data_IF_089611746239
#
_entry.id   IF_089611746239
#
_cell.length_a   1.000
_cell.length_b   1.000
_cell.length_c   1.000
_cell.angle_alpha   90.00
_cell.angle_beta   90.00
_cell.angle_gamma   90.00
#
_symmetry.space_group_name_H-M   'P 1'
#
loop_
_entity.id
_entity.type
_entity.pdbx_description
1 polymer ?
#
# COMPACT_ATOMS: atom_id res chain seq x y z
N UNK A 1 -10.22 25.91 -5.97
CA UNK A 1 -9.37 26.29 -5.42
C UNK A 1 -8.28 27.45 -6.25
N UNK A 2 -7.46 28.23 -5.29
CA UNK A 2 -6.09 29.31 -5.70
C UNK A 2 -5.21 28.15 -6.63
N UNK A 3 -4.72 28.80 -7.54
CA UNK A 3 -3.56 28.50 -7.92
C UNK A 3 -2.32 28.54 -7.45
N UNK A 4 -1.74 27.24 -6.73
CA UNK A 4 -0.42 27.61 -6.48
C UNK A 4 0.79 27.02 -6.95
N UNK A 5 2.26 27.09 -7.26
CA UNK A 5 3.54 26.86 -7.51
C UNK A 5 4.45 26.90 -6.42
N UNK A 6 4.82 25.35 -6.88
CA UNK A 6 6.24 25.53 -6.24
C UNK A 6 7.24 25.46 -6.73
N UNK A 7 8.31 26.20 -6.56
CA UNK A 7 9.71 26.64 -7.31
C UNK A 7 11.16 25.69 -6.87
N UNK A 8 11.92 26.10 -7.63
CA UNK A 8 12.79 25.59 -6.90
C UNK A 8 13.31 23.91 -6.97
N UNK A 9 12.95 23.17 -7.00
CA UNK A 9 12.29 21.57 -6.57
C UNK A 9 13.31 21.03 -7.57
N UNK A 10 13.72 19.69 -6.52
CA UNK A 10 14.09 18.92 -7.59
C UNK A 10 12.76 17.45 -7.66
N UNK A 11 12.29 17.56 -8.89
CA UNK A 11 11.25 16.95 -9.03
C UNK A 11 11.44 15.57 -9.75
N UNK A 12 10.77 14.37 -9.24
CA UNK A 12 10.64 13.29 -9.61
C UNK A 12 9.40 13.02 -9.86
N UNK A 13 8.93 12.80 -11.00
CA UNK A 13 7.82 12.84 -12.21
C UNK A 13 7.03 11.20 -11.92
N UNK A 14 8.08 10.40 -11.43
CA UNK A 14 7.87 8.93 -11.74
C UNK A 14 7.96 8.58 -13.07
N UNK A 15 8.18 9.10 -14.08
CA UNK A 15 8.79 8.69 -15.09
C UNK A 15 10.20 9.51 -15.63
N UNK A 16 10.74 10.75 -15.41
CA UNK A 16 11.62 11.57 -15.19
C UNK A 16 11.81 12.14 -14.15
N UNK A 17 12.89 13.08 -14.09
CA UNK A 17 13.51 14.06 -12.96
C UNK A 17 13.93 15.68 -13.76
N UNK A 18 13.78 16.26 -13.01
CA UNK A 18 13.43 17.67 -13.68
C UNK A 18 14.87 18.21 -12.21
N UNK A 19 15.59 18.75 -12.23
CA UNK A 19 16.66 18.92 -11.30
C UNK A 19 16.25 20.34 -10.58
N UNK A 20 16.21 21.35 -11.47
CA UNK A 20 15.76 22.34 -10.82
C UNK A 20 14.52 23.03 -11.71
N UNK A 21 13.18 22.29 -10.82
CA UNK A 21 11.42 22.51 -11.48
C UNK A 21 11.02 23.45 -10.44
N UNK A 22 9.73 23.27 -11.30
CA UNK A 22 8.59 24.00 -10.95
C UNK A 22 7.22 23.01 -11.38
N UNK A 23 6.30 23.51 -10.55
CA UNK A 23 4.94 22.50 -9.78
C UNK A 23 4.33 23.68 -9.78
N UNK A 24 3.40 23.76 -10.95
CA UNK A 24 2.08 24.70 -10.64
C UNK A 24 0.47 23.86 -10.66
N UNK A 25 -0.07 23.91 -10.03
CA UNK A 25 -1.10 23.26 -9.17
C UNK A 25 -2.45 23.58 -8.78
N UNK A 26 -3.62 23.55 -9.08
CA UNK A 26 -4.86 23.65 -7.69
C UNK A 26 -5.25 22.33 -7.24
N UNK A 27 -6.29 21.88 -7.52
CA UNK A 27 -6.76 20.68 -7.18
C UNK A 27 -5.77 19.56 -8.03
N UNK A 28 -5.66 19.79 -9.45
CA UNK A 28 -4.81 19.15 -10.67
C UNK A 28 -3.78 19.73 -11.14
N UNK A 29 -3.04 18.80 -11.58
CA UNK A 29 -1.46 19.61 -11.82
C UNK A 29 -1.84 20.09 -13.29
N UNK A 30 -0.82 21.56 -13.38
CA UNK A 30 -1.32 22.12 -14.71
C UNK A 30 -0.06 22.69 -15.59
N UNK A 31 0.91 22.43 -14.39
CA UNK A 31 1.98 22.46 -15.34
C UNK A 31 3.05 21.75 -14.64
N UNK A 32 4.28 21.47 -15.09
CA UNK A 32 5.59 21.19 -14.84
C UNK A 32 6.64 21.31 -15.69
N UNK A 33 8.02 22.10 -15.57
CA UNK A 33 8.93 22.47 -16.40
C UNK A 33 10.25 22.83 -15.41
N UNK A 34 11.04 23.24 -16.05
CA UNK A 34 12.55 23.73 -15.34
C UNK A 34 11.99 25.08 -15.02
N UNK A 35 12.70 25.32 -14.35
CA UNK A 35 12.71 27.00 -13.56
C UNK A 35 13.24 27.96 -14.65
N UNK A 36 14.32 27.57 -15.20
CA UNK A 36 14.37 28.33 -16.53
C UNK A 36 12.96 28.71 -17.72
N UNK A 37 12.14 27.70 -17.55
CA UNK A 37 10.76 28.03 -18.53
C UNK A 37 9.71 29.01 -17.46
N UNK A 38 10.17 29.00 -15.79
CA UNK A 38 9.07 29.44 -15.15
C UNK A 38 8.57 30.93 -15.14
N UNK A 39 7.37 31.16 -15.87
CA UNK A 39 6.85 32.53 -15.88
C UNK A 39 5.76 33.15 -14.69
N UNK A 40 6.07 33.76 -13.56
CA UNK A 40 5.22 33.87 -12.79
C UNK A 40 3.86 34.15 -13.37
N UNK A 41 2.82 33.93 -12.63
CA UNK A 41 1.00 34.43 -13.13
C UNK A 41 0.59 35.45 -12.21
N UNK A 42 -0.46 35.81 -12.34
CA UNK A 42 -0.93 36.74 -11.33
C UNK A 42 -1.89 36.08 -10.59
N UNK A 43 -1.55 36.41 -9.31
CA UNK A 43 -2.43 36.13 -8.20
C UNK A 43 -2.47 34.08 -7.50
N UNK A 44 -1.17 33.70 -8.23
CA UNK A 44 -0.74 32.38 -7.82
C UNK A 44 0.11 32.31 -6.40
N UNK A 45 0.19 31.41 -5.62
CA UNK A 45 0.72 31.54 -4.70
C UNK A 45 2.02 30.73 -4.59
N UNK A 46 3.40 31.49 -4.65
CA UNK A 46 4.67 30.95 -4.69
C UNK A 46 4.97 30.26 -3.09
N UNK A 47 5.65 29.02 -3.12
CA UNK A 47 6.00 28.02 -2.39
C UNK A 47 7.03 27.40 -3.05
N UNK A 48 8.59 27.91 -2.42
CA UNK A 48 10.15 28.29 -2.74
C UNK A 48 10.61 26.30 -1.70
N UNK A 49 10.95 25.39 -2.62
CA UNK A 49 11.34 24.21 -1.92
C UNK A 49 12.82 24.46 -1.70
N UNK A 50 13.64 25.59 -2.12
CA UNK A 50 15.01 25.99 -1.88
C UNK A 50 15.79 24.47 -2.18
N UNK A 51 15.61 23.57 -3.11
CA UNK A 51 16.12 22.44 -3.36
C UNK A 51 15.81 21.00 -2.99
N UNK A 52 14.36 21.16 -2.49
CA UNK A 52 13.77 20.09 -1.38
C UNK A 52 13.63 19.27 -2.75
N UNK A 53 13.42 18.08 -2.42
CA UNK A 53 12.64 16.86 -3.53
C UNK A 53 11.34 16.65 -2.97
N UNK A 54 10.65 16.66 -4.79
CA UNK A 54 9.49 16.35 -4.49
C UNK A 54 9.11 14.95 -5.38
N UNK A 55 8.26 14.48 -4.82
CA UNK A 55 8.00 12.74 -5.38
C UNK A 55 6.48 13.10 -5.52
N UNK A 56 6.04 11.74 -6.31
CA UNK A 56 4.60 11.14 -6.13
C UNK A 56 4.19 11.16 -5.30
N UNK A 57 2.18 11.85 -4.66
CA UNK A 57 1.96 11.24 -3.40
C UNK A 57 2.21 9.82 -3.39
N UNK A 58 2.04 8.92 -2.18
CA UNK A 58 2.91 7.87 -2.11
C UNK A 58 1.43 6.94 -2.11
N UNK A 59 1.51 5.82 -2.33
CA UNK A 59 0.09 4.92 -2.39
C UNK A 59 0.27 3.25 -1.75
N UNK A 60 0.04 3.20 -0.38
CA UNK A 60 -0.27 1.95 0.55
C UNK A 60 -1.39 1.04 0.49
N UNK A 61 -1.34 0.30 -0.45
CA UNK A 61 -2.43 -1.19 -0.81
C UNK A 61 -2.68 -1.97 -0.02
N UNK A 62 -1.46 -2.03 1.00
CA UNK A 62 -2.24 -2.68 2.29
C UNK A 62 -1.63 -2.65 3.82
N UNK A 63 -2.96 -2.12 4.12
CA UNK A 63 -2.61 -1.88 5.51
C UNK A 63 -3.59 -1.98 6.24
N UNK A 64 -4.16 -2.27 7.27
CA UNK A 64 -5.10 -2.61 8.37
C UNK A 64 -5.87 -1.22 9.06
N UNK A 65 -4.29 -0.54 9.24
CA UNK A 65 -4.92 0.50 10.04
C UNK A 65 -3.81 1.36 11.14
N UNK A 66 -3.88 2.21 11.87
CA UNK A 66 -2.94 3.09 11.99
C UNK A 66 -3.68 4.18 13.27
N UNK A 67 -2.99 5.15 13.73
CA UNK A 67 -3.15 6.00 14.56
C UNK A 67 -4.67 5.64 15.53
N UNK A 68 -4.63 4.33 16.13
CA UNK A 68 -5.74 3.97 17.14
C UNK A 68 -7.23 3.19 16.35
N UNK A 69 -6.96 3.68 14.82
CA UNK A 69 -7.67 3.13 13.92
C UNK A 69 -7.76 1.70 12.97
N UNK A 70 -8.48 0.91 12.99
CA UNK A 70 -8.35 -0.43 12.15
C UNK A 70 -9.74 -0.10 11.24
N UNK A 71 -8.98 -0.55 10.06
CA UNK A 71 -10.39 -0.86 9.01
C UNK A 71 -11.62 -1.86 9.57
N UNK A 72 -11.17 -3.20 10.78
CA UNK A 72 -12.40 -3.39 10.92
C UNK A 72 -13.10 -3.27 11.72
N UNK A 73 -12.40 -2.12 12.54
CA UNK A 73 -13.44 -1.16 13.78
C UNK A 73 -15.01 -0.82 13.13
N UNK A 74 -15.32 -1.02 12.11
CA UNK A 74 -16.50 -0.73 11.14
C UNK A 74 -16.78 1.10 11.55
N UNK A 75 -15.83 2.19 11.87
CA UNK A 75 -16.38 3.02 11.76
C UNK A 75 -15.75 3.98 10.53
N UNK A 76 -16.63 4.80 9.79
CA UNK A 76 -16.38 5.08 8.83
C UNK A 76 -15.51 6.78 8.87
N UNK A 77 -15.91 7.15 10.10
CA UNK A 77 -15.23 8.49 10.64
C UNK A 77 -13.66 7.81 11.33
N UNK A 78 -13.58 7.47 11.57
CA UNK A 78 -11.95 6.31 11.65
C UNK A 78 -10.92 6.36 10.31
N UNK A 79 -11.89 5.72 9.06
CA UNK A 79 -10.95 5.48 7.82
C UNK A 79 -11.14 6.89 7.41
N UNK A 80 -12.04 7.70 7.48
CA UNK A 80 -11.80 8.91 7.69
C UNK A 80 -10.21 9.91 8.15
N UNK A 81 -10.14 9.68 9.44
CA UNK A 81 -8.95 10.01 9.94
C UNK A 81 -8.03 9.83 9.78
N UNK A 82 -8.34 8.21 9.53
CA UNK A 82 -6.35 7.26 8.83
C UNK A 82 -6.18 7.86 7.91
N UNK A 83 -6.84 8.28 6.95
CA UNK A 83 -6.51 9.32 5.76
C UNK A 83 -5.74 10.53 5.74
N UNK A 84 -6.53 10.88 6.77
CA UNK A 84 -5.60 12.50 7.39
C UNK A 84 -4.06 12.33 7.81
N UNK A 85 -4.28 11.24 8.78
CA UNK A 85 -2.77 11.15 9.54
C UNK A 85 -1.97 10.58 8.48
N UNK A 86 -2.26 9.51 7.72
CA UNK A 86 -1.60 8.81 6.70
C UNK A 86 -0.71 10.27 5.77
N UNK A 87 -1.66 11.04 5.65
CA UNK A 87 -0.32 12.26 5.46
C UNK A 87 0.75 13.10 5.87
N UNK A 88 0.98 12.62 7.00
CA UNK A 88 2.09 12.47 7.80
C UNK A 88 3.20 11.70 7.46
N UNK A 89 2.71 10.86 6.87
CA UNK A 89 4.05 9.76 6.64
C UNK A 89 4.15 10.05 4.90
N UNK A 90 3.19 10.70 4.51
CA UNK A 90 3.12 11.19 3.02
C UNK A 90 2.45 10.36 1.66
N UNK A 91 1.67 9.53 2.39
CA UNK A 91 0.59 8.87 1.92
C UNK A 91 -0.34 9.55 1.68
N UNK A 92 -0.65 9.84 -0.05
CA UNK A 92 -2.14 10.33 -0.14
C UNK A 92 -3.02 9.46 -0.43
N UNK A 93 -3.35 8.39 -0.93
CA UNK A 93 -3.64 7.42 -1.12
C UNK A 93 -3.59 6.14 -0.51
N UNK A 94 -4.58 5.19 0.85
CA UNK A 94 -4.25 3.97 0.86
C UNK A 94 -5.59 3.23 0.03
N UNK A 95 -5.41 1.86 0.57
CA UNK A 95 -6.74 0.95 0.92
C UNK A 95 -6.53 0.03 1.83
N UNK A 96 -7.75 0.59 2.45
CA UNK A 96 -8.08 -0.19 3.59
C UNK A 96 -8.36 -1.21 3.43
N UNK A 97 -7.46 -2.31 4.33
CA UNK A 97 -7.01 -3.67 4.42
C UNK A 97 -8.42 -4.27 5.79
N UNK A 98 -9.03 -5.03 5.16
CA UNK A 98 -9.92 -6.18 6.37
C UNK A 98 -8.54 -7.44 6.87
N UNK A 99 -9.56 -7.77 7.49
CA UNK A 99 -8.62 -8.87 8.02
C UNK A 99 -9.60 -10.53 7.90
N UNK A 100 -9.35 -11.70 7.94
CA UNK A 100 -10.06 -12.88 8.23
C UNK A 100 -10.98 -12.56 9.77
N UNK A 101 -12.07 -12.50 9.69
CA UNK A 101 -12.95 -12.27 10.39
C UNK A 101 -14.30 -12.95 10.51
N UNK A 102 -15.23 -13.57 11.71
CA UNK A 102 -16.58 -13.59 11.31
C UNK A 102 -17.29 -12.77 9.91
N UNK A 103 -18.11 -13.27 8.96
CA UNK A 103 -18.50 -12.74 7.87
C UNK A 103 -19.80 -11.50 8.06
N UNK A 104 -20.30 -11.59 9.61
CA UNK A 104 -21.19 -10.11 9.75
C UNK A 104 -19.81 -8.98 9.63
N UNK A 105 -18.54 -9.27 10.44
CA UNK A 105 -17.88 -8.30 10.99
C UNK A 105 -16.84 -8.13 9.41
N UNK A 106 -16.72 -8.37 8.82
CA UNK A 106 -16.37 -7.95 8.04
C UNK A 106 -17.28 -6.77 6.91
N UNK A 107 -18.44 -7.54 6.74
CA UNK A 107 -19.14 -7.05 5.92
C UNK A 107 -19.75 -5.71 6.74
N UNK A 108 -19.84 -5.30 7.75
CA UNK A 108 -20.00 -3.98 8.99
C UNK A 108 -18.30 -3.27 8.82
N UNK A 109 -16.91 -4.02 8.17
CA UNK A 109 -16.39 -2.80 8.04
C UNK A 109 -16.42 -2.81 6.29
N UNK A 110 -16.61 -3.37 5.52
CA UNK A 110 -17.37 -2.78 4.10
C UNK A 110 -17.91 -2.01 4.25
N UNK A 111 -19.12 -1.89 4.55
CA UNK A 111 -20.22 -0.58 4.51
C UNK A 111 -19.31 0.22 5.09
N UNK A 112 -18.98 0.53 6.44
CA UNK A 112 -18.36 1.28 7.07
C UNK A 112 -17.25 2.16 6.02
N UNK A 113 -16.68 1.48 5.24
CA UNK A 113 -15.56 1.60 4.14
C UNK A 113 -16.45 2.47 3.29
N UNK A 114 -17.73 1.84 2.40
CA UNK A 114 -18.10 2.69 1.66
C UNK A 114 -18.53 3.69 1.81
N UNK A 115 -19.22 3.86 3.14
CA UNK A 115 -19.60 5.83 4.13
C UNK A 115 -18.67 6.48 3.97
N UNK A 116 -17.46 5.62 4.38
CA UNK A 116 -15.96 6.76 4.86
C UNK A 116 -15.35 6.91 3.40
N UNK A 117 -15.70 6.55 2.55
CA UNK A 117 -15.65 6.67 1.14
C UNK A 117 -16.39 8.17 0.46
N UNK A 118 -17.57 7.92 0.66
CA UNK A 118 -18.79 8.62 0.48
C UNK A 118 -18.34 10.44 1.11
N UNK A 119 -18.04 10.16 2.51
CA UNK A 119 -17.34 11.14 3.03
C UNK A 119 -16.17 11.84 2.45
N UNK A 120 -15.20 11.26 2.07
CA UNK A 120 -14.11 11.76 1.08
C UNK A 120 -12.93 11.05 1.93
N UNK A 121 -12.91 9.81 2.19
CA UNK A 121 -11.87 9.22 3.10
C UNK A 121 -10.71 9.14 1.39
N UNK A 122 -9.31 8.96 2.47
CA UNK A 122 -8.27 9.11 1.23
C UNK A 122 -7.75 7.67 0.65
N UNK A 123 -8.98 6.92 0.45
CA UNK A 123 -8.60 5.77 -0.77
C UNK A 123 -9.62 5.58 -1.76
N UNK A 124 -8.99 4.98 -2.55
CA UNK A 124 -9.81 4.56 -3.82
C UNK A 124 -10.49 3.15 -4.06
N UNK A 125 -10.03 2.19 -3.13
CA UNK A 125 -10.26 0.67 -3.44
C UNK A 125 -9.81 0.00 -1.89
N UNK A 126 -10.57 -1.03 -1.35
CA UNK A 126 -10.49 -1.66 -0.28
C UNK A 126 -9.79 -3.08 -0.76
N UNK A 127 -8.87 -3.59 -0.17
CA UNK A 127 -8.06 -4.79 0.12
C UNK A 127 -9.05 -5.53 1.18
N UNK A 128 -9.33 -6.75 0.31
CA UNK A 128 -9.93 -7.98 1.11
C UNK A 128 -8.89 -8.78 1.67
N UNK A 129 -7.85 -8.93 2.87
CA UNK A 129 -7.04 -9.76 3.23
C UNK A 129 -7.56 -11.26 3.90
N UNK A 130 -8.26 -11.84 3.00
CA UNK A 130 -8.60 -13.74 3.87
C UNK A 130 -10.57 -13.29 3.65
N UNK A 131 -10.92 -13.79 3.98
CA UNK A 131 -11.09 -15.08 4.90
C UNK A 131 -9.97 -16.64 3.81
N UNK A 132 -9.76 -16.10 2.93
CA UNK A 132 -9.95 -17.80 1.59
C UNK A 132 -8.67 -18.17 1.44
N UNK A 133 -7.83 -18.28 3.11
CA UNK A 133 -6.69 -18.44 3.10
C UNK A 133 -6.45 -19.80 3.47
N UNK A 134 -5.01 -20.09 3.52
CA UNK A 134 -4.48 -21.09 4.22
C UNK A 134 -4.10 -21.01 5.67
N UNK A 135 -4.91 -22.31 6.62
CA UNK A 135 -4.53 -22.24 8.55
C UNK A 135 -3.05 -22.50 8.08
N UNK A 136 -2.53 -23.27 7.14
CA UNK A 136 -1.06 -23.46 7.41
C UNK A 136 -0.20 -22.32 7.50
N UNK A 137 -0.38 -21.48 7.27
CA UNK A 137 0.11 -20.06 7.13
C UNK A 137 -0.89 -18.68 7.36
N UNK A 138 -1.76 -19.01 8.73
CA UNK A 138 -2.34 -18.66 9.03
C UNK A 138 -1.74 -17.20 9.28
N UNK A 139 -0.68 -17.04 10.36
CA UNK A 139 -0.45 -16.21 11.00
C UNK A 139 -0.68 -15.79 11.72
N UNK A 140 -1.30 -14.28 11.51
CA UNK A 140 -2.10 -13.14 13.12
C UNK A 140 -3.70 -13.52 12.58
N UNK A 141 -3.80 -14.16 11.19
CA UNK A 141 -5.16 -14.38 10.82
C UNK A 141 -5.96 -15.58 11.72
N UNK A 142 -7.20 -14.98 12.38
CA UNK A 142 -7.81 -15.96 13.20
C UNK A 142 -8.24 -17.41 12.38
N UNK A 143 -7.77 -18.45 13.11
CA UNK A 143 -8.16 -19.59 12.24
C UNK A 143 -9.08 -20.58 12.67
N UNK A 144 -10.21 -19.71 13.52
CA UNK A 144 -11.65 -20.08 13.34
C UNK A 144 -12.34 -19.50 12.26
N UNK A 145 -12.10 -18.33 11.70
CA UNK A 145 -12.78 -17.62 10.87
C UNK A 145 -12.22 -17.91 8.96
N UNK A 146 -10.99 -18.81 9.02
CA UNK A 146 -10.29 -19.38 8.09
C UNK A 146 -11.29 -20.44 7.30
N UNK A 147 -12.08 -19.85 6.23
CA UNK A 147 -12.60 -21.07 5.27
C UNK A 147 -12.46 -21.14 3.95
N UNK A 148 -12.81 -22.26 3.26
CA UNK A 148 -12.73 -21.78 1.48
C UNK A 148 -13.26 -21.00 0.81
N UNK A 149 -12.90 -21.05 -0.38
CA UNK A 149 -13.80 -19.84 -1.25
C UNK A 149 -14.75 -19.92 -1.42
N UNK A 150 -15.66 -18.57 -1.15
CA UNK A 150 -17.01 -18.58 -1.93
C UNK A 150 -17.68 -17.54 -2.28
N UNK A 151 -17.71 -17.88 -3.47
CA UNK A 151 -17.86 -16.69 -4.47
C UNK A 151 -19.27 -16.06 -4.35
N UNK A 152 -20.40 -16.54 -3.70
CA UNK A 152 -21.50 -15.87 -3.32
C UNK A 152 -21.74 -14.70 -2.10
N UNK A 153 -20.63 -15.18 -1.32
CA UNK A 153 -20.28 -14.24 -0.34
C UNK A 153 -19.16 -13.07 -0.49
N UNK A 154 -18.35 -13.51 -1.48
CA UNK A 154 -17.75 -12.07 -2.24
C UNK A 154 -18.81 -11.61 -2.40
N UNK A 155 -19.81 -11.76 -3.41
CA UNK A 155 -20.51 -11.06 -4.31
C UNK A 155 -21.33 -9.92 -3.40
N UNK A 156 -21.85 -10.48 -2.52
CA UNK A 156 -22.74 -9.99 -0.93
C UNK A 156 -21.90 -8.89 -0.45
N UNK A 157 -20.54 -9.63 -0.09
CA UNK A 157 -19.44 -7.90 0.35
C UNK A 157 -18.84 -7.35 -0.78
N UNK A 158 -19.01 -7.62 -1.89
CA UNK A 158 -18.40 -6.43 -3.03
C UNK A 158 -19.71 -5.48 -3.02
N UNK A 159 -21.06 -5.79 -3.47
CA UNK A 159 -21.92 -5.22 -2.88
C UNK A 159 -22.24 -3.96 -1.60
N UNK A 160 -22.15 -4.71 -0.67
CA UNK A 160 -21.51 -3.82 0.50
C UNK A 160 -20.83 -2.80 0.45
N UNK A 161 -19.59 -3.27 0.17
CA UNK A 161 -18.58 -2.20 -0.10
C UNK A 161 -18.75 -1.22 -1.19
N UNK A 162 -20.05 -1.36 -1.70
CA UNK A 162 -20.21 -0.58 -3.27
C UNK A 162 -19.41 -0.43 -3.82
N UNK A 163 -18.88 -1.98 -4.51
CA UNK A 163 -18.18 -2.24 -5.16
C UNK A 163 -16.62 -1.73 -5.13
N UNK A 164 -16.06 -1.63 -4.00
CA UNK A 164 -14.87 -0.74 -4.24
C UNK A 164 -14.03 -1.94 -3.37
N UNK A 165 -13.96 -3.23 -3.32
CA UNK A 165 -12.90 -4.23 -3.18
C UNK A 165 -12.16 -5.16 -4.75
N UNK A 166 -11.12 -4.07 -4.44
CA UNK A 166 -10.26 -4.23 -5.89
C UNK A 166 -8.96 -5.04 -5.85
N UNK A 167 -8.12 -5.50 -4.35
CA UNK A 167 -7.44 -6.41 -4.25
C UNK A 167 -8.06 -7.41 -3.49
N UNK A 168 -7.66 -8.95 -3.38
CA UNK A 168 -8.34 -10.10 -2.47
C UNK A 168 -7.01 -11.20 -2.21
N UNK A 169 -6.79 -11.00 -0.64
CA UNK A 169 -5.69 -11.72 -0.73
C UNK A 169 -6.37 -13.54 -0.15
N UNK A 170 -6.00 -14.24 -1.46
CA UNK A 170 -6.32 -16.23 -1.00
C UNK A 170 -5.28 -16.98 -0.85
N UNK A 171 -5.34 -18.11 -0.61
CA UNK A 171 -4.48 -19.23 -0.91
C UNK A 171 -4.94 -20.11 -2.48
N UNK A 172 -4.21 -19.94 -3.17
CA UNK A 172 -4.86 -20.77 -4.14
C UNK A 172 -4.82 -22.09 -4.59
N UNK A 173 -4.07 -23.11 -3.53
CA UNK A 173 -4.16 -24.16 -3.29
C UNK A 173 -5.68 -24.69 -2.18
N UNK A 174 -6.33 -23.38 -1.57
CA UNK A 174 -7.51 -24.11 -1.49
C UNK A 174 -8.54 -24.47 -2.02
N UNK A 175 -9.55 -25.28 -1.03
CA UNK A 175 -10.62 -25.31 -2.12
C UNK A 175 -11.66 -24.29 -2.40
N UNK A 176 -12.16 -24.54 -3.77
CA UNK A 176 -12.80 -23.11 -4.70
C UNK A 176 -12.17 -22.31 -5.12
N UNK A 177 -10.87 -22.15 -4.60
CA UNK A 177 -9.97 -20.81 -5.29
C UNK A 177 -9.66 -20.70 -6.99
N UNK A 178 -10.34 -22.09 -7.66
CA UNK A 178 -9.84 -21.98 -9.06
C UNK A 178 -10.87 -21.19 -9.58
N UNK A 179 -11.89 -21.54 -9.11
CA UNK A 179 -13.30 -20.79 -10.24
C UNK A 179 -13.53 -19.86 -9.51
N UNK A 180 -12.68 -19.12 -7.98
CA UNK A 180 -12.92 -17.87 -7.64
C UNK A 180 -11.74 -16.95 -8.33
N UNK A 181 -10.46 -17.59 -8.64
CA UNK A 181 -9.48 -16.84 -9.51
C UNK A 181 -10.60 -16.52 -10.68
N UNK A 182 -11.27 -17.54 -11.43
CA UNK A 182 -12.07 -17.21 -12.90
C UNK A 182 -12.97 -15.98 -12.80
N UNK A 183 -13.71 -15.73 -11.46
CA UNK A 183 -14.53 -14.98 -11.38
C UNK A 183 -13.74 -13.50 -11.32
N UNK A 184 -12.79 -13.44 -9.79
CA UNK A 184 -12.16 -11.96 -10.20
C UNK A 184 -11.73 -11.62 -11.30
N UNK A 185 -11.39 -12.38 -11.86
CA UNK A 185 -10.62 -12.14 -13.76
C UNK A 185 -11.89 -11.45 -14.39
N UNK A 186 -13.06 -12.03 -14.46
CA UNK A 186 -14.05 -11.66 -15.20
C UNK A 186 -14.40 -10.15 -14.50
N UNK A 187 -14.44 -9.77 -13.34
CA UNK A 187 -14.79 -8.79 -12.58
C UNK A 187 -13.39 -7.54 -12.81
N UNK A 188 -12.37 -7.81 -12.77
CA UNK A 188 -11.41 -7.19 -12.83
C UNK A 188 -10.98 -6.42 -11.36
N UNK A 189 -11.61 -7.70 -10.49
CA UNK A 189 -10.29 -7.55 -9.14
C UNK A 189 -9.55 -8.37 -9.33
N UNK A 190 -8.71 -7.62 -8.65
CA UNK A 190 -7.12 -8.23 -8.52
C UNK A 190 -6.93 -9.27 -7.56
N UNK A 191 -6.94 -10.56 -7.85
CA UNK A 191 -6.61 -11.65 -7.14
C UNK A 191 -4.56 -11.71 -6.86
N UNK A 192 -4.70 -11.70 -5.24
CA UNK A 192 -3.56 -12.04 -4.92
C UNK A 192 -2.80 -13.16 -3.68
N UNK A 193 -1.78 -13.95 -4.41
CA UNK A 193 -1.56 -15.52 -3.20
C UNK A 193 -1.23 -14.60 -2.02
N UNK A 194 -1.83 -15.11 -1.06
CA UNK A 194 -0.87 -14.52 0.31
C UNK A 194 -1.24 -15.84 1.06
N UNK A 195 -0.69 -15.58 2.59
CA UNK A 195 -1.22 -17.32 3.46
C UNK A 195 -1.41 -18.20 2.83
N UNK A 196 -0.33 -18.49 1.67
CA UNK A 196 -0.82 -19.44 1.40
C UNK A 196 0.75 -20.53 1.38
N UNK A 197 0.31 -21.94 1.60
CA UNK A 197 1.34 -23.26 1.26
C UNK A 197 1.23 -24.14 0.19
N UNK A 198 1.01 -23.75 -0.97
CA UNK A 198 1.34 -24.05 -2.26
C UNK A 198 2.39 -24.26 -2.70
N UNK A 199 2.57 -25.74 -3.19
CA UNK A 199 3.63 -26.11 -3.88
C UNK A 199 3.82 -24.72 -5.18
N UNK A 200 4.85 -24.90 -5.75
CA UNK A 200 5.25 -24.45 -7.00
C UNK A 200 4.44 -24.90 -8.16
N UNK A 201 4.27 -25.91 -8.51
CA UNK A 201 3.31 -27.07 -9.63
C UNK A 201 2.32 -26.74 -9.19
N UNK A 202 1.37 -26.22 -8.04
CA UNK A 202 0.08 -25.81 -8.03
C UNK A 202 -0.25 -24.54 -8.45
N UNK A 203 0.75 -23.23 -8.72
CA UNK A 203 1.02 -22.26 -9.03
C UNK A 203 1.11 -21.93 -10.84
N UNK A 204 2.14 -23.02 -11.06
CA UNK A 204 2.27 -22.78 -12.83
C UNK A 204 1.62 -22.17 -13.83
N UNK A 205 0.44 -22.71 -13.56
CA UNK A 205 -0.82 -22.93 -14.53
C UNK A 205 -1.85 -21.58 -14.10
N UNK A 206 -1.87 -21.04 -13.14
CA UNK A 206 -2.38 -20.34 -12.29
C UNK A 206 -2.31 -18.93 -13.15
N UNK A 207 -3.44 -17.83 -13.25
CA UNK A 207 -2.91 -16.67 -13.75
C UNK A 207 -3.03 -15.24 -12.98
N UNK A 208 -2.51 -15.51 -11.62
CA UNK A 208 -2.05 -14.78 -11.05
C UNK A 208 -1.23 -13.64 -10.90
N UNK A 209 -1.19 -12.10 -10.38
CA UNK A 209 -0.58 -11.42 -10.74
C UNK A 209 0.32 -10.64 -9.99
N UNK A 210 -0.31 -10.94 -8.64
CA UNK A 210 0.03 -10.09 -7.30
C UNK A 210 0.48 -11.19 -6.34
N UNK A 211 1.46 -10.75 -5.31
CA UNK A 211 1.34 -11.51 -4.75
C UNK A 211 2.17 -10.71 -3.01
N UNK A 212 1.20 -10.84 -2.18
CA UNK A 212 0.61 -10.63 -0.72
C UNK A 212 2.25 -10.50 0.04
N UNK A 213 2.28 -9.44 0.52
CA UNK A 213 4.05 -9.00 1.22
C UNK A 213 4.43 -10.62 1.67
N UNK A 214 5.62 -10.56 0.35
CA UNK A 214 6.69 -11.42 -0.15
C UNK A 214 7.25 -12.03 1.10
N UNK A 215 7.36 -13.11 1.27
CA UNK A 215 8.17 -13.93 2.17
C UNK A 215 7.18 -14.37 3.36
N UNK A 216 6.42 -13.43 3.94
CA UNK A 216 5.58 -13.18 5.11
C UNK A 216 4.24 -14.45 4.95
N UNK A 217 4.05 -15.32 6.18
CA UNK A 217 2.91 -16.11 5.40
C UNK A 217 3.03 -17.33 4.25
N UNK A 218 3.70 -17.56 3.46
CA UNK A 218 4.52 -18.18 2.33
C UNK A 218 4.98 -19.34 2.45
N UNK A 219 4.97 -20.14 1.81
CA UNK A 219 5.73 -21.66 1.48
C UNK A 219 7.09 -20.75 1.05
N UNK A 220 7.78 -20.88 1.82
CA UNK A 220 9.73 -20.56 1.57
C UNK A 220 10.18 -21.26 0.66
N UNK A 221 11.73 -20.77 0.22
CA UNK A 221 12.13 -21.32 -0.83
C UNK A 221 13.02 -22.48 -0.48
N UNK A 222 13.07 -23.56 -1.31
CA UNK A 222 14.20 -24.84 -1.35
C UNK A 222 14.28 -24.70 -2.72
N UNK A 223 15.58 -25.59 -2.84
CA UNK A 223 16.49 -25.76 -4.09
C UNK A 223 15.95 -27.31 -4.99
N UNK A 224 15.02 -27.94 -4.55
CA UNK A 224 14.12 -29.25 -4.70
C UNK A 224 12.84 -28.71 -5.10
N UNK A 225 12.36 -27.65 -4.38
CA UNK A 225 10.64 -26.90 -4.07
C UNK A 225 10.94 -25.78 -3.98
N UNK A 226 10.40 -24.75 -5.10
CA UNK A 226 10.93 -23.01 -5.03
C UNK A 226 9.78 -22.77 -4.07
N UNK A 227 8.72 -23.56 -3.65
CA UNK A 227 7.77 -22.76 -2.70
C UNK A 227 6.79 -21.49 -3.82
N UNK A 228 5.84 -20.97 -2.72
CA UNK A 228 5.79 -19.55 -3.30
C UNK A 228 6.87 -18.25 -3.14
N UNK A 229 7.61 -18.42 -2.43
CA UNK A 229 8.16 -17.62 -2.91
C UNK A 229 9.06 -17.41 -4.08
N UNK A 230 10.10 -18.81 -4.33
CA UNK A 230 10.57 -19.34 -5.52
C UNK A 230 9.62 -18.88 -7.04
N UNK A 231 8.65 -19.15 -6.61
CA UNK A 231 7.78 -19.07 -7.96
C UNK A 231 7.30 -17.86 -8.22
N UNK A 232 7.04 -16.97 -6.95
CA UNK A 232 7.10 -15.05 -7.86
C UNK A 232 8.12 -14.04 -7.77
N UNK A 233 9.26 -14.80 -6.99
CA UNK A 233 10.67 -14.21 -7.37
C UNK A 233 11.34 -14.31 -8.88
N UNK A 234 10.68 -15.20 -9.13
CA UNK A 234 11.31 -16.26 -10.68
C UNK A 234 9.81 -15.26 -11.80
N UNK A 235 8.29 -15.49 -11.56
CA UNK A 235 7.63 -14.75 -12.54
C UNK A 235 7.81 -13.70 -12.48
N UNK A 236 8.20 -13.02 -14.13
CA UNK A 236 8.37 -11.71 -14.26
C UNK A 236 6.95 -10.75 -14.25
N UNK A 237 5.87 -11.43 -14.32
CA UNK A 237 4.61 -10.82 -14.39
C UNK A 237 3.74 -10.36 -13.38
N UNK A 238 4.01 -11.28 -12.66
CA UNK A 238 4.19 -10.83 -10.62
C UNK A 238 4.77 -9.60 -9.91
N UNK A 239 3.50 -8.84 -9.45
CA UNK A 239 3.63 -7.68 -8.35
C UNK A 239 4.22 -8.37 -7.32
N UNK A 240 5.09 -8.28 -6.63
CA UNK A 240 5.31 -8.75 -5.00
C UNK A 240 5.14 -7.20 -4.44
N UNK A 241 4.52 -7.70 -3.06
CA UNK A 241 4.48 -6.54 -1.99
C UNK A 241 5.55 -7.05 -1.12
N UNK A 242 6.46 -5.97 -0.84
CA UNK A 242 7.32 -5.95 0.36
C UNK A 242 7.36 -4.91 1.81
N UNK A 243 7.10 -5.75 3.07
CA UNK A 243 7.60 -4.79 3.60
C UNK A 243 8.43 -4.06 4.55
N UNK A 244 9.05 -3.18 4.38
CA UNK A 244 10.71 -2.87 4.20
C UNK A 244 11.16 -2.36 5.52
N UNK A 245 10.42 -2.77 6.88
CA UNK A 245 10.85 -2.37 7.94
C UNK A 245 11.73 -3.43 9.10
N UNK A 246 12.62 -4.09 8.08
CA UNK A 246 13.68 -4.57 8.35
C UNK A 246 13.77 -6.02 9.47
N UNK A 247 12.48 -5.90 9.88
CA UNK A 247 11.89 -6.99 10.97
C UNK A 247 11.20 -8.26 10.49
N UNK A 248 9.98 -7.59 9.55
CA UNK A 248 9.58 -9.05 8.50
C UNK A 248 10.50 -9.35 7.60
N UNK A 249 11.43 -8.73 7.15
CA UNK A 249 12.28 -8.95 6.00
C UNK A 249 13.72 -8.21 6.17
N UNK A 250 14.52 -9.51 6.09
CA UNK A 250 16.17 -8.99 6.53
C UNK A 250 16.47 -7.96 6.09
N UNK A 251 17.05 -7.24 5.15
CA UNK A 251 17.73 -6.29 4.23
C UNK A 251 17.81 -6.98 2.93
N UNK A 252 19.20 -7.57 3.29
CA UNK A 252 19.29 -8.43 2.29
C UNK A 252 18.60 -9.17 1.22
N UNK A 253 17.22 -9.69 1.69
CA UNK A 253 16.28 -10.65 1.15
C UNK A 253 15.54 -9.46 0.83
N UNK A 254 15.17 -8.34 0.75
CA UNK A 254 14.74 -6.97 -0.07
C UNK A 254 15.07 -7.01 -0.88
N UNK A 255 16.63 -7.03 -1.01
CA UNK A 255 17.73 -6.59 -2.12
C UNK A 255 17.92 -7.56 -3.03
N UNK A 256 17.64 -9.04 -2.47
CA UNK A 256 17.01 -10.03 -3.51
C UNK A 256 15.66 -10.16 -3.80
N UNK A 257 14.96 -9.48 -3.57
CA UNK A 257 13.90 -9.40 -4.37
C UNK A 257 13.66 -8.27 -5.07
N UNK A 258 14.61 -7.37 -4.94
CA UNK A 258 14.36 -5.91 -6.00
C UNK A 258 15.65 -6.63 -6.98
N UNK A 259 16.70 -7.12 -6.26
CA UNK A 259 17.73 -7.79 -8.02
C UNK A 259 16.55 -8.51 -8.65
N UNK A 260 16.05 -9.22 -8.21
CA UNK A 260 15.09 -10.59 -8.94
C UNK A 260 14.09 -9.81 -10.07
N UNK A 261 12.92 -9.01 -9.24
CA UNK A 261 12.00 -8.16 -9.97
C UNK A 261 12.19 -6.71 -10.48
N UNK A 262 13.08 -6.22 -10.51
CA UNK A 262 13.54 -4.88 -10.87
C UNK A 262 12.24 -4.21 -9.89
N UNK A 263 12.41 -2.74 -9.71
CA UNK A 263 11.86 -1.96 -9.09
C UNK A 263 10.30 -1.84 -10.15
N UNK A 264 10.33 -2.20 -11.17
CA UNK A 264 8.69 -2.13 -11.56
C UNK A 264 7.94 -2.99 -10.96
N UNK A 265 8.31 -4.38 -10.39
CA UNK A 265 7.72 -5.27 -9.79
C UNK A 265 7.66 -5.87 -8.34
N UNK A 266 8.11 -4.56 -7.78
CA UNK A 266 7.86 -4.60 -6.54
C UNK A 266 6.77 -3.24 -6.27
N UNK A 267 6.31 -3.56 -5.23
CA UNK A 267 5.12 -2.96 -4.43
C UNK A 267 5.39 -2.61 -3.17
N UNK A 268 6.05 -1.27 -2.83
CA UNK A 268 5.83 -1.13 -0.84
C UNK A 268 4.90 -0.68 -0.58
N UNK A 269 4.87 -1.58 0.55
CA UNK A 269 3.53 -1.78 1.71
C UNK A 269 3.98 -1.62 3.12
N UNK A 270 2.86 -0.81 3.63
CA UNK A 270 3.29 -0.93 5.47
C UNK A 270 2.40 -2.25 6.30
N UNK A 271 1.30 -2.78 5.71
CA UNK A 271 1.35 -3.80 6.50
C UNK A 271 0.93 -3.44 8.09
N UNK A 272 0.86 -2.26 8.13
CA UNK A 272 0.49 -1.35 9.53
C UNK A 272 -0.95 -1.66 10.41
N UNK A 273 -0.98 -1.95 11.40
CA UNK A 273 -1.78 -2.27 12.29
C UNK A 273 -2.09 -0.55 13.17
N UNK A 274 -3.20 -0.95 13.95
CA UNK A 274 -3.68 0.12 14.66
C UNK A 274 -2.52 1.24 15.49
N UNK A 275 -1.36 0.35 16.13
CA UNK A 275 -0.65 0.81 16.85
C UNK A 275 0.48 1.81 16.21
N UNK A 276 0.28 1.55 14.45
CA UNK A 276 1.60 2.60 14.07
C UNK A 276 1.12 4.17 14.09
N UNK A 277 2.51 4.93 14.68
CA UNK A 277 2.21 6.08 15.21
C UNK A 277 2.15 6.41 16.39
N UNK A 278 1.64 5.07 17.39
CA UNK A 278 1.41 4.85 18.46
C UNK A 278 2.92 4.63 19.76
N UNK A 279 2.93 4.71 20.83
CA UNK A 279 3.80 4.26 21.77
C UNK A 279 3.82 2.86 21.79
N UNK A 280 4.28 2.60 22.60
CA UNK A 280 4.61 0.94 22.73
C UNK A 280 3.77 0.43 23.81
N UNK A 281 2.91 -0.64 23.26
CA UNK A 281 1.42 -0.67 24.56
C UNK A 281 0.84 -2.26 23.94
N UNK A 282 -0.04 -2.14 24.63
CA UNK A 282 -1.40 -3.46 24.21
C UNK A 282 -2.39 -2.88 23.11
N UNK A 283 -2.47 -3.68 22.05
CA UNK A 283 -3.07 -2.95 21.09
C UNK A 283 -4.35 -4.68 20.40
N UNK A 284 -4.59 -4.61 19.71
CA UNK A 284 -5.81 -5.68 19.16
C UNK A 284 -5.48 -5.46 17.54
N UNK A 285 -5.56 -6.85 17.54
CA UNK A 285 -5.96 -7.07 15.63
C UNK A 285 -6.45 -8.40 15.54
N UNK A 286 -7.48 -8.31 14.88
CA UNK A 286 -8.15 -9.07 14.05
C UNK A 286 -9.07 -10.08 15.61
N UNK A 287 -9.05 -9.52 16.28
CA UNK A 287 -9.51 -10.15 17.32
C UNK A 287 -8.68 -10.50 18.72
N UNK A 288 -7.42 -9.99 18.00
CA UNK A 288 -6.41 -10.75 19.20
C UNK A 288 -5.38 -9.94 19.94
N UNK A 289 -5.34 -9.74 20.91
CA UNK A 289 -4.35 -8.87 21.97
C UNK A 289 -3.02 -8.82 20.98
N UNK A 290 -1.97 -7.68 20.67
CA UNK A 290 -1.14 -7.65 20.24
C UNK A 290 0.14 -6.55 20.66
N UNK A 291 1.42 -7.14 21.56
CA UNK A 291 2.37 -6.47 22.25
C UNK A 291 2.93 -6.23 20.95
N UNK A 292 3.23 -4.45 21.46
CA UNK A 292 3.74 -3.39 20.48
C UNK A 292 5.28 -2.95 21.80
N UNK A 293 5.95 -3.54 21.26
CA UNK A 293 7.73 -3.10 21.96
C UNK A 293 8.43 -3.47 20.68
N UNK A 294 9.85 -2.35 21.19
CA UNK A 294 10.71 -1.89 20.82
C UNK A 294 10.84 -2.18 19.16
N UNK A 295 9.73 -1.49 18.52
CA UNK A 295 9.72 -1.96 16.95
C UNK A 295 8.80 -2.81 16.28
N UNK A 296 8.14 -3.39 17.13
CA UNK A 296 7.63 -4.50 16.50
C UNK A 296 6.25 -5.09 17.05
N UNK A 297 5.71 -5.59 16.84
CA UNK A 297 4.04 -6.04 17.12
C UNK A 297 3.93 -7.12 17.12
N UNK A 298 3.86 -7.90 17.86
CA UNK A 298 3.62 -9.44 18.21
C UNK A 298 2.24 -10.11 19.26
N UNK A 299 1.96 -11.57 18.70
CA UNK A 299 0.50 -11.97 19.50
C UNK A 299 1.77 -12.45 20.72
N UNK A 300 1.02 -13.05 22.12
CA UNK A 300 1.00 -13.33 22.95
C UNK A 300 2.41 -14.85 22.11
N UNK A 301 2.02 -15.46 21.87
CA UNK A 301 3.20 -16.50 21.24
C UNK A 301 4.56 -16.07 20.08
N UNK A 302 3.82 -14.80 19.78
CA UNK A 302 5.93 -14.09 19.64
C UNK A 302 5.52 -14.23 17.95
N UNK A 303 4.33 -14.42 17.39
CA UNK A 303 4.12 -14.43 15.82
C UNK A 303 3.75 -12.95 15.58
N UNK A 304 4.22 -12.75 14.19
CA UNK A 304 4.31 -11.26 14.00
C UNK A 304 2.72 -10.88 13.35
N UNK A 305 2.25 -9.48 13.81
CA UNK A 305 0.88 -9.37 14.15
C UNK A 305 1.37 -7.65 13.08
N UNK A 306 1.02 -7.81 11.60
CA UNK A 306 1.40 -6.53 11.36
C UNK A 306 2.72 -6.10 11.63
N UNK A 307 2.69 -4.62 10.84
CA UNK A 307 3.64 -3.55 10.98
C UNK A 307 3.73 -2.33 12.15
N UNK A 308 4.52 -1.51 12.67
CA UNK A 308 4.37 -0.34 12.93
C UNK A 308 4.57 0.55 11.80
N UNK A 309 4.90 0.38 10.65
CA UNK A 309 6.15 0.62 9.67
C UNK A 309 5.24 1.94 9.40
N UNK A 310 6.04 3.19 9.37
CA UNK A 310 5.33 4.35 8.73
C UNK A 310 5.93 3.99 6.73
N UNK A 311 5.10 4.81 6.04
CA UNK A 311 5.69 4.45 4.34
C UNK A 311 6.59 5.97 4.34
N UNK A 312 6.77 6.91 4.84
CA UNK A 312 7.97 7.34 4.32
C UNK A 312 9.49 6.73 5.36
N UNK A 313 9.30 6.05 6.31
CA UNK A 313 10.06 4.94 6.69
C UNK A 313 10.58 4.07 5.97
N UNK A 314 9.21 3.53 4.99
CA UNK A 314 9.67 2.33 4.12
C UNK A 314 10.35 2.71 3.02
N UNK A 315 10.00 3.81 2.09
CA UNK A 315 10.47 5.03 0.71
C UNK A 315 12.01 4.67 1.73
N UNK A 316 12.73 5.50 2.85
CA UNK A 316 13.88 5.26 2.85
C UNK A 316 14.63 4.22 3.38
N UNK A 317 13.90 3.47 3.61
CA UNK A 317 14.58 1.51 4.21
C UNK A 317 14.50 0.84 2.59
N UNK A 318 13.75 1.29 1.89
CA UNK A 318 13.96 0.29 0.19
C UNK A 318 15.22 0.87 -0.49
N UNK A 319 15.40 2.48 -0.56
CA UNK A 319 16.68 2.95 -0.62
C UNK A 319 18.25 1.88 -0.22
N UNK A 320 17.85 2.48 1.13
CA UNK A 320 19.02 1.86 1.95
C UNK A 320 19.68 0.16 2.16
N UNK A 321 18.17 -0.37 2.07
CA UNK A 321 18.85 -1.95 2.01
C UNK A 321 19.27 -2.25 0.66
N UNK A 322 18.63 -1.75 -0.60
CA UNK A 322 18.48 -2.53 -1.73
C UNK A 322 19.63 -1.45 -2.32
N UNK A 323 20.04 -0.37 -2.36
CA UNK A 323 20.95 0.73 -2.95
C UNK A 323 20.21 1.08 -4.16
N UNK A 324 19.28 1.16 -4.38
CA UNK A 324 18.17 1.56 -5.72
C UNK A 324 18.46 2.85 -5.48
N UNK A 325 17.87 3.69 -6.79
CA UNK A 325 17.69 5.33 -6.65
C UNK A 325 16.49 5.59 -6.50
N UNK A 326 16.06 7.07 -6.43
CA UNK A 326 15.25 7.34 -6.12
C UNK A 326 14.44 7.41 -6.96
N UNK A 327 14.45 7.20 -8.29
CA UNK A 327 13.34 6.87 -9.06
C UNK A 327 12.66 5.80 -9.25
N UNK A 328 13.88 4.74 -8.53
CA UNK A 328 13.11 3.11 -8.47
C UNK A 328 12.33 3.24 -7.54
N UNK A 329 12.66 3.94 -6.08
CA UNK A 329 11.85 4.14 -5.07
C UNK A 329 10.24 4.72 -5.05
N UNK A 330 10.46 5.66 -6.02
CA UNK A 330 9.34 6.26 -6.28
C UNK A 330 8.66 5.50 -7.34
N UNK A 331 9.13 4.23 -8.15
CA UNK A 331 7.85 3.51 -8.83
C UNK A 331 7.61 2.76 -7.82
N UNK A 332 9.00 2.16 -6.93
CA UNK A 332 7.92 0.78 -5.76
C UNK A 332 6.52 1.27 -4.39
N UNK A 333 6.85 2.38 -4.22
CA UNK A 333 5.95 3.36 -3.97
C UNK A 333 4.62 4.16 -3.98
N UNK A 334 4.60 3.98 -5.38
CA UNK A 334 3.64 5.25 -5.90
C UNK A 334 3.26 4.62 -7.58
N UNK A 335 3.79 4.92 -8.43
CA UNK A 335 3.82 4.35 -9.87
C UNK A 335 2.99 2.59 -10.32
N UNK A 336 3.69 1.48 -9.40
CA UNK A 336 3.44 0.54 -9.46
C UNK A 336 2.19 0.34 -8.82
N UNK A 337 1.98 0.86 -7.59
CA UNK A 337 0.33 0.89 -7.40
C UNK A 337 -0.81 1.68 -8.31
N UNK A 338 -0.30 2.82 -8.88
CA UNK A 338 -1.27 3.23 -9.30
C UNK A 338 -1.37 2.20 -10.80
N UNK A 339 -0.82 2.40 -11.80
CA UNK A 339 -0.47 1.37 -12.59
C UNK A 339 -1.51 0.00 -12.54
N UNK A 340 -1.16 -1.08 -11.91
CA UNK A 340 -1.56 -1.92 -11.19
C UNK A 340 -2.94 -2.04 -11.22
N UNK A 341 -3.27 -1.04 -10.18
CA UNK A 341 -4.66 -0.79 -9.85
C UNK A 341 -5.77 0.29 -10.46
N UNK A 342 -4.94 0.91 -11.74
CA UNK A 342 -5.64 1.58 -12.78
C UNK A 342 -6.12 2.87 -12.08
N UNK A 343 -5.22 3.58 -11.29
CA UNK A 343 -5.67 4.99 -10.59
C UNK A 343 -4.93 6.07 -11.46
N UNK A 344 -5.76 6.37 -12.76
CA UNK A 344 -4.93 7.16 -13.69
C UNK A 344 -4.40 8.19 -13.71
N UNK A 345 -5.07 9.08 -12.72
CA UNK A 345 -5.25 10.36 -11.72
C UNK A 345 -4.05 10.38 -10.81
N UNK A 346 -3.69 9.61 -10.64
CA UNK A 346 -2.22 9.26 -9.62
C UNK A 346 -0.92 8.71 -9.70
N UNK A 347 0.27 8.67 -8.55
CA UNK A 347 0.98 7.32 -8.87
C UNK A 347 2.31 8.48 -9.82
N UNK A 348 1.94 9.57 -9.90
CA UNK A 348 3.07 9.96 -11.36
C UNK A 348 2.83 11.77 -11.22
N UNK A 349 3.57 12.73 -11.32
CA UNK A 349 3.16 13.90 -11.70
C UNK A 349 2.99 13.67 -13.13
N UNK A 350 1.79 14.29 -13.55
CA UNK A 350 2.06 14.65 -15.02
C UNK A 350 0.74 15.75 -14.93
N UNK A 351 0.38 16.73 -16.01
CA UNK A 351 -0.36 17.78 -16.08
C UNK A 351 -1.82 16.92 -16.40
N UNK A 352 -2.83 17.30 -15.80
CA UNK A 352 -3.85 16.78 -15.52
C UNK A 352 -4.43 15.80 -14.54
N UNK A 353 -3.29 15.11 -13.91
CA UNK A 353 -3.15 14.01 -12.76
C UNK A 353 -3.60 15.21 -11.62
N UNK A 354 -4.01 14.30 -10.71
CA UNK A 354 -4.51 15.23 -9.15
C UNK A 354 -2.78 15.35 -8.74
N UNK A 355 -2.98 16.80 -7.86
CA UNK A 355 -1.71 17.75 -7.13
C UNK A 355 -2.19 16.65 -5.89
N UNK A 356 -1.71 15.22 -5.98
CA UNK A 356 -0.73 14.39 -4.89
C UNK A 356 1.21 14.29 -4.87
N UNK A 357 1.59 14.85 -4.12
CA UNK A 357 2.35 14.75 -4.07
C UNK A 357 3.27 15.28 -2.77
N UNK A 358 4.14 14.71 -2.36
CA UNK A 358 5.60 14.98 -1.17
C UNK A 358 6.31 16.01 -1.44
N UNK A 359 6.82 16.80 -0.63
CA UNK A 359 7.88 17.23 -0.47
C UNK A 359 8.93 16.70 0.61
N UNK A 360 9.82 16.57 0.39
CA UNK A 360 10.49 16.09 0.97
C UNK A 360 12.13 16.92 0.99
N UNK A 361 12.74 16.58 2.28
CA UNK A 361 14.15 17.23 2.68
C UNK A 361 15.32 16.34 2.38
N UNK A 362 16.14 16.67 2.66
CA UNK A 362 17.45 16.22 2.10
C UNK A 362 17.86 15.07 2.67
N UNK A 363 17.30 14.43 3.65
CA UNK A 363 17.49 13.48 4.49
C UNK A 363 16.26 12.36 3.91
N UNK A 364 15.30 12.82 3.04
CA UNK A 364 14.03 11.87 2.64
C UNK A 364 13.27 12.06 3.56
N UNK A 365 13.71 12.92 4.67
CA UNK A 365 11.61 12.86 5.50
C UNK A 365 10.79 13.52 5.08
N UNK A 366 9.69 13.46 4.94
CA UNK A 366 8.35 14.15 4.83
C UNK A 366 8.42 15.73 5.04
N UNK A 367 8.33 16.72 4.52
CA UNK A 367 8.48 17.89 5.21
C UNK A 367 7.36 18.76 4.62
N UNK A 368 5.98 18.06 3.43
CA UNK A 368 5.26 18.67 3.37
C UNK A 368 4.58 17.40 2.40
N UNK A 369 3.00 17.40 2.08
CA UNK A 369 2.30 16.34 2.17
C UNK A 369 0.93 17.45 1.25
N UNK A 370 0.79 17.34 -0.44
CA UNK A 370 0.03 17.96 -0.93
C UNK A 370 -0.78 16.72 -1.27
N UNK A 371 -2.36 16.91 -0.87
CA UNK A 371 -3.43 15.97 -1.57
C UNK A 371 -4.67 16.88 -2.29
N UNK A 372 -5.04 16.77 -3.54
CA UNK A 372 -5.74 17.32 -4.15
C UNK A 372 -5.35 18.75 -4.39
N UNK A 373 -3.97 19.34 -4.19
CA UNK A 373 -3.53 20.93 -4.31
C UNK A 373 -3.85 21.53 -2.45
N UNK A 374 -4.23 20.35 -1.74
CA UNK A 374 -4.17 21.35 -0.60
C UNK A 374 -3.05 20.65 0.50
N UNK A 375 -2.01 21.46 1.32
CA UNK A 375 -0.83 21.75 1.93
C UNK A 375 -1.47 20.72 3.28
N UNK A 376 -0.50 19.75 3.72
CA UNK A 376 -0.95 19.15 5.16
C UNK A 376 0.45 19.93 6.12
N UNK A 377 0.61 21.25 6.35
CA UNK A 377 1.47 21.99 7.26
C UNK A 377 1.48 21.37 8.63
N UNK A 378 2.40 19.97 8.84
CA UNK A 378 3.02 20.06 10.15
C UNK A 378 3.37 20.94 10.59
N UNK A 379 2.84 21.18 11.81
CA UNK A 379 3.16 22.41 12.50
C UNK A 379 4.86 22.63 12.70
N UNK A 380 5.34 23.87 12.40
CA UNK A 380 6.67 24.23 12.28
C UNK A 380 7.39 24.31 13.76
#
# INVERSE_FOLDING_TARGET
MKTQVVINAKIYTGQEVVENGFIRYAETIKEIGLMAQYVSQENEAVLDAAGKIVIPGMIDVHIHGGYDIDAMDANSDGLVTLGKEMLKEGVTTYFPTTMTQAPEAIEAALHAAKEAKEKGAHFEYIHLEGPYVSKKRAGAQPLEHIVPANIEQFKQWQEASGNLIKLVTYAPEEEGALEFEQYLAETGVVGTMGHTDAIDAQLKNRNITHATHLYNQMRGLHHREPGVVGHVLLNPDVMVEVITDGIHIHPDMVKLAYKLKGPKKVSVITDAMRAKGLEDGLYELGGQPVHVKDGSARLEDGTLAGSILKMDQAFRNVIEFTGCSIEDAVLMTSVNQAEEFGLNHKGALAVGKDADFVVMNEDLHVYDTVRLGIHMKEGK
#
